data_IF_337754198359
#
_entry.id   IF_337754198359
#
_cell.length_a   1.000
_cell.length_b   1.000
_cell.length_c   1.000
_cell.angle_alpha   90.00
_cell.angle_beta   90.00
_cell.angle_gamma   90.00
#
_symmetry.space_group_name_H-M   'P 1'
#
loop_
_entity.id
_entity.type
_entity.pdbx_description
1 polymer ?
#
# COMPACT_ATOMS: atom_id res chain seq x y z
N UNK A 1 -22.59 21.62 5.37
CA UNK A 1 -22.39 20.66 4.97
C UNK A 1 -21.34 20.71 3.93
N UNK A 2 -20.07 20.01 4.33
CA UNK A 2 -18.49 20.20 3.25
C UNK A 2 -19.18 19.65 2.16
N UNK A 3 -18.69 19.70 1.03
CA UNK A 3 -19.26 19.66 -0.62
C UNK A 3 -18.28 18.21 -0.66
N UNK A 4 -17.06 18.06 -0.01
CA UNK A 4 -16.23 16.91 0.08
C UNK A 4 -17.13 16.19 0.57
N UNK A 5 -17.51 15.72 1.73
CA UNK A 5 -18.05 14.57 2.73
C UNK A 5 -19.24 13.69 1.71
N UNK A 6 -19.52 14.83 0.64
CA UNK A 6 -21.21 14.61 -0.14
C UNK A 6 -20.57 13.29 -1.20
N UNK A 7 -19.66 13.83 -2.21
CA UNK A 7 -19.31 13.21 -2.56
C UNK A 7 -18.31 11.79 -2.11
N UNK A 8 -17.33 12.17 -1.28
CA UNK A 8 -16.97 11.01 -0.59
C UNK A 8 -18.07 9.75 -0.05
N UNK A 9 -19.11 10.38 0.31
CA UNK A 9 -20.01 9.14 0.83
C UNK A 9 -21.02 8.59 -0.30
N UNK A 10 -20.97 9.45 -1.63
CA UNK A 10 -21.56 8.84 -2.71
C UNK A 10 -20.58 7.81 -3.59
N UNK A 11 -18.75 8.22 -3.41
CA UNK A 11 -18.24 6.98 -4.03
C UNK A 11 -18.47 5.97 -3.03
N UNK A 12 -18.43 5.93 -1.52
CA UNK A 12 -18.80 4.60 -0.69
C UNK A 12 -19.45 3.93 -0.87
N UNK A 13 -21.12 4.52 -1.21
CA UNK A 13 -22.52 4.37 -1.27
C UNK A 13 -22.31 3.31 -2.87
N UNK A 14 -21.22 3.71 -3.71
CA UNK A 14 -21.52 3.41 -5.17
C UNK A 14 -20.61 1.71 -4.95
N UNK A 15 -19.47 1.93 -4.46
CA UNK A 15 -18.71 1.27 -4.06
C UNK A 15 -19.16 0.05 -3.05
N UNK A 16 -19.86 0.16 -2.45
CA UNK A 16 -20.85 -0.71 -1.32
C UNK A 16 -22.11 -1.23 -2.65
N UNK A 17 -22.28 -0.53 -3.59
CA UNK A 17 -23.11 -1.20 -4.51
C UNK A 17 -22.52 -1.79 -5.58
N UNK A 18 -21.20 -1.64 -5.83
CA UNK A 18 -20.15 -2.36 -6.70
C UNK A 18 -19.83 -3.64 -5.45
N UNK A 19 -19.50 -3.70 -4.90
CA UNK A 19 -19.28 -4.89 -3.55
C UNK A 19 -20.20 -5.89 -4.02
N UNK A 20 -21.31 -5.26 -3.84
CA UNK A 20 -22.87 -6.10 -3.80
C UNK A 20 -22.99 -6.71 -4.90
N UNK A 21 -22.64 -6.62 -6.15
CA UNK A 21 -22.23 -7.08 -7.99
C UNK A 21 -21.46 -7.86 -7.95
N UNK A 22 -20.16 -7.44 -7.31
CA UNK A 22 -18.96 -8.15 -7.20
C UNK A 22 -19.07 -9.44 -6.04
N UNK A 23 -19.89 -10.29 -6.52
CA UNK A 23 -19.55 -11.38 -6.05
C UNK A 23 -18.24 -12.31 -7.01
N UNK A 24 -16.94 -12.09 -6.59
CA UNK A 24 -16.10 -12.97 -6.36
C UNK A 24 -15.87 -13.78 -7.73
N UNK A 25 -15.78 -12.79 -9.26
CA UNK A 25 -15.19 -13.61 -10.32
C UNK A 25 -13.56 -13.34 -10.01
N UNK A 26 -13.06 -14.62 -8.92
CA UNK A 26 -12.03 -15.59 -9.11
C UNK A 26 -12.16 -17.06 -9.67
N UNK A 27 -12.12 -16.84 -10.83
CA UNK A 27 -12.69 -18.15 -12.00
C UNK A 27 -10.76 -18.77 -11.48
N UNK A 28 -11.24 -19.24 -10.04
CA UNK A 28 -10.44 -20.85 -10.19
C UNK A 28 -11.54 -21.71 -9.64
N UNK A 29 -11.80 -22.50 -10.27
CA UNK A 29 -12.63 -23.66 -10.67
C UNK A 29 -12.88 -24.34 -8.83
N UNK A 30 -13.99 -23.79 -8.17
CA UNK A 30 -14.69 -24.85 -7.04
C UNK A 30 -15.80 -25.47 -6.95
N UNK A 31 -15.30 -26.64 -7.37
CA UNK A 31 -16.93 -27.60 -7.13
C UNK A 31 -17.64 -27.39 -6.19
N UNK A 32 -18.74 -27.49 -6.22
CA UNK A 32 -19.78 -27.07 -5.29
C UNK A 32 -19.63 -27.85 -4.03
N UNK A 33 -20.49 -27.38 -3.15
CA UNK A 33 -21.14 -28.01 -1.77
C UNK A 33 -19.93 -28.46 -0.46
N UNK A 34 -19.92 -27.38 0.59
CA UNK A 34 -20.55 -27.50 1.64
C UNK A 34 -20.42 -26.08 2.66
N UNK A 35 -20.94 -25.63 3.93
CA UNK A 35 -21.49 -24.64 4.76
C UNK A 35 -20.63 -25.73 5.75
N UNK A 36 -19.11 -24.95 6.46
CA UNK A 36 -18.94 -24.76 7.44
C UNK A 36 -17.59 -23.60 7.69
N UNK A 37 -17.42 -22.65 8.32
CA UNK A 37 -16.72 -22.03 8.49
C UNK A 37 -15.11 -22.27 8.90
N UNK A 38 -14.03 -22.87 8.03
CA UNK A 38 -12.80 -22.88 8.21
C UNK A 38 -11.89 -22.05 7.56
N UNK A 39 -11.04 -21.30 8.39
CA UNK A 39 -10.05 -20.52 7.65
C UNK A 39 -9.23 -22.03 6.53
N UNK A 40 -9.72 -20.79 5.25
CA UNK A 40 -8.86 -21.58 4.01
C UNK A 40 -7.77 -21.96 4.04
N UNK A 41 -7.68 -23.49 4.04
CA UNK A 41 -6.25 -23.89 4.15
C UNK A 41 -5.59 -23.58 2.94
N UNK A 42 -4.56 -22.87 3.32
CA UNK A 42 -3.54 -22.84 2.21
C UNK A 42 -3.42 -23.70 1.33
N UNK A 43 -3.21 -23.62 -0.15
CA UNK A 43 -3.07 -25.05 -1.00
C UNK A 43 -1.91 -25.09 -0.51
N UNK A 44 -0.98 -26.31 -1.01
CA UNK A 44 0.39 -26.12 -1.63
C UNK A 44 0.77 -25.83 -2.15
N UNK A 45 -0.23 -25.34 -3.69
CA UNK A 45 0.11 -24.38 -4.41
C UNK A 45 0.77 -22.68 -4.40
N UNK A 46 -0.17 -22.62 -3.11
CA UNK A 46 -0.12 -20.92 -2.50
C UNK A 46 1.06 -20.99 -1.91
N UNK A 47 1.60 -21.97 -0.98
CA UNK A 47 2.67 -22.33 -0.03
C UNK A 47 3.93 -21.73 -1.39
N UNK A 48 4.06 -22.83 -1.97
CA UNK A 48 5.23 -23.11 -3.10
C UNK A 48 5.50 -21.13 -4.12
N UNK A 49 3.83 -21.16 -3.92
CA UNK A 49 4.11 -19.39 -4.95
C UNK A 49 4.88 -18.07 -3.97
N UNK A 50 4.22 -18.24 -2.48
CA UNK A 50 4.74 -17.47 -1.35
C UNK A 50 6.30 -17.99 -1.19
N UNK A 51 6.94 -19.00 -1.16
CA UNK A 51 8.34 -19.48 -0.89
C UNK A 51 8.85 -19.11 -1.92
N UNK A 52 8.76 -18.63 -3.55
CA UNK A 52 8.74 -18.43 -4.38
C UNK A 52 8.83 -16.62 -4.40
N UNK A 53 7.75 -16.05 -4.27
CA UNK A 53 7.52 -14.60 -4.32
C UNK A 53 8.14 -14.18 -3.14
N UNK A 54 8.28 -14.32 -2.02
CA UNK A 54 8.99 -13.81 -0.84
C UNK A 54 10.68 -14.37 -0.22
N UNK A 55 10.62 -15.68 -0.67
CA UNK A 55 12.29 -15.99 -0.53
C UNK A 55 11.83 -16.52 1.22
N UNK A 56 10.74 -17.00 1.65
CA UNK A 56 10.53 -17.26 3.00
C UNK A 56 10.71 -19.12 3.10
N UNK A 57 10.54 -19.76 3.86
CA UNK A 57 10.28 -21.03 3.87
C UNK A 57 9.40 -21.69 4.07
N UNK A 58 8.46 -22.65 4.45
CA UNK A 58 6.97 -23.25 4.54
C UNK A 58 6.94 -22.95 5.89
N UNK A 59 7.34 -23.34 6.84
CA UNK A 59 7.15 -23.08 8.09
C UNK A 59 6.98 -21.54 8.56
N UNK A 60 7.69 -20.31 7.90
CA UNK A 60 7.60 -19.21 8.01
C UNK A 60 6.22 -18.57 7.42
N UNK A 61 5.41 -18.89 6.34
CA UNK A 61 4.40 -19.37 5.81
C UNK A 61 2.95 -19.75 6.81
N UNK A 62 3.69 -20.58 7.37
CA UNK A 62 2.37 -21.42 8.05
C UNK A 62 2.15 -20.43 9.36
N UNK A 63 3.56 -19.91 10.23
CA UNK A 63 3.01 -18.78 10.99
C UNK A 63 3.00 -17.33 10.70
N UNK A 64 3.45 -16.80 9.33
CA UNK A 64 2.62 -15.85 8.84
C UNK A 64 1.21 -15.94 8.99
N UNK A 65 0.60 -16.76 8.35
CA UNK A 65 -0.65 -17.38 8.67
C UNK A 65 -2.04 -16.28 9.34
N UNK A 66 -2.99 -15.53 8.45
CA UNK A 66 -3.66 -15.02 9.68
C UNK A 66 -4.73 -16.00 9.85
N UNK A 67 -5.07 -16.36 11.17
CA UNK A 67 -5.92 -17.89 11.99
C UNK A 67 -7.54 -17.28 12.42
N UNK A 68 -7.49 -15.80 12.42
CA UNK A 68 -8.46 -14.79 12.46
C UNK A 68 -9.42 -14.69 11.28
N UNK A 69 -10.65 -15.00 11.02
CA UNK A 69 -11.53 -14.69 10.05
C UNK A 69 -11.71 -13.57 10.00
N UNK A 70 -12.31 -12.61 11.02
CA UNK A 70 -12.50 -11.46 11.60
C UNK A 70 -11.75 -10.26 10.87
N UNK A 71 -9.95 -11.01 11.55
CA UNK A 71 -8.97 -9.94 10.65
C UNK A 71 -8.95 -10.30 9.69
N UNK A 72 -9.11 -10.87 8.94
CA UNK A 72 -9.12 -10.93 7.32
C UNK A 72 -10.04 -10.53 6.46
N UNK A 73 -11.56 -10.27 7.24
CA UNK A 73 -12.53 -9.84 6.88
C UNK A 73 -12.09 -8.45 7.09
N UNK A 74 -11.76 -7.99 8.18
CA UNK A 74 -11.69 -6.45 8.15
C UNK A 74 -10.32 -6.29 7.32
N UNK A 75 -9.29 -6.72 7.06
CA UNK A 75 -8.07 -6.48 5.88
C UNK A 75 -9.23 -6.19 4.78
N UNK A 76 -9.86 -7.21 4.13
CA UNK A 76 -10.64 -7.13 2.98
C UNK A 76 -11.14 -5.68 2.68
N UNK A 77 -12.29 -5.50 4.17
CA UNK A 77 -12.90 -4.33 4.44
C UNK A 77 -11.80 -2.90 3.76
N UNK A 78 -11.04 -2.74 4.86
CA UNK A 78 -9.42 -1.53 5.11
C UNK A 78 -9.17 -2.06 2.99
N UNK A 79 -9.12 -2.80 2.57
CA UNK A 79 -8.33 -2.66 1.50
C UNK A 79 -9.16 -2.30 0.16
N UNK A 80 -10.54 -2.42 0.83
CA UNK A 80 -11.48 -1.89 -0.45
C UNK A 80 -12.02 -0.27 -0.23
N UNK A 81 -12.19 -0.36 0.85
CA UNK A 81 -11.90 1.46 1.05
C UNK A 81 -10.72 2.01 0.53
N UNK A 82 -9.39 1.41 0.96
CA UNK A 82 -8.40 2.32 0.20
C UNK A 82 -8.59 2.12 -1.13
N UNK A 83 -8.90 1.39 -2.13
CA UNK A 83 -8.59 1.32 -3.50
C UNK A 83 -9.61 2.45 -4.34
N UNK A 84 -10.81 2.64 -3.12
CA UNK A 84 -11.99 3.86 -3.53
C UNK A 84 -11.03 5.40 -3.38
N UNK A 85 -10.58 5.16 -2.14
CA UNK A 85 -9.61 6.75 -1.93
C UNK A 85 -8.67 6.77 -2.98
N UNK A 86 -8.15 5.44 -3.33
CA UNK A 86 -6.82 5.67 -4.24
C UNK A 86 -6.99 6.12 -5.76
N UNK A 87 -8.36 5.59 -6.37
CA UNK A 87 -9.08 5.60 -7.71
C UNK A 87 -10.21 7.22 -7.64
N UNK A 88 -10.63 7.77 -6.57
CA UNK A 88 -10.61 8.90 -6.22
C UNK A 88 -9.52 9.88 -6.65
N UNK A 89 -8.73 9.72 -5.65
CA UNK A 89 -7.40 10.65 -6.12
C UNK A 89 -6.69 10.80 -7.24
N UNK A 90 -6.44 9.22 -8.03
CA UNK A 90 -5.83 9.45 -9.17
C UNK A 90 -6.45 10.03 -10.41
N UNK A 91 -7.89 10.12 -10.54
CA UNK A 91 -9.08 10.33 -11.24
C UNK A 91 -9.19 12.00 -11.37
N UNK A 92 -9.43 12.42 -10.36
CA UNK A 92 -9.42 14.07 -9.78
C UNK A 92 -8.04 15.11 -9.13
N UNK A 93 -7.73 15.51 -9.89
CA UNK A 93 -6.84 16.73 -10.35
C UNK A 93 -7.46 18.33 -9.84
N UNK A 94 -8.76 18.59 -9.79
CA UNK A 94 -9.30 19.92 -9.78
C UNK A 94 -8.41 20.09 -8.78
N UNK A 95 -8.31 19.95 -7.15
CA UNK A 95 -8.36 20.41 -6.34
C UNK A 95 -6.69 20.00 -5.83
N UNK A 96 -5.81 19.77 -6.72
CA UNK A 96 -4.49 19.44 -6.66
C UNK A 96 -3.57 20.34 -7.38
N UNK A 97 -2.56 21.20 -6.87
CA UNK A 97 -1.55 22.27 -7.25
C UNK A 97 -0.45 21.59 -7.40
N UNK A 98 -0.34 21.62 -8.97
CA UNK A 98 1.25 21.63 -9.96
C UNK A 98 2.52 22.25 -8.73
N UNK A 99 3.10 21.13 -8.53
CA UNK A 99 4.24 21.09 -7.65
C UNK A 99 5.45 20.92 -8.13
N UNK A 100 6.06 20.21 -9.21
CA UNK A 100 6.74 19.80 -10.15
C UNK A 100 6.48 19.60 -11.34
N UNK A 101 7.50 19.70 -12.19
CA UNK A 101 7.41 18.49 -13.98
C UNK A 101 8.90 18.64 -13.98
N UNK A 102 9.47 17.49 -13.56
CA UNK A 102 10.24 17.09 -13.78
C UNK A 102 11.03 16.87 -15.59
N UNK A 103 9.63 16.60 -16.24
CA UNK A 103 9.88 16.82 -17.17
C UNK A 103 8.35 15.80 -18.54
N UNK A 104 8.21 15.94 -19.41
CA UNK A 104 7.01 15.68 -19.93
C UNK A 104 6.08 14.37 -19.56
N UNK A 105 6.91 13.31 -19.08
CA UNK A 105 6.52 12.20 -18.51
C UNK A 105 6.98 12.20 -17.38
N UNK A 106 7.02 13.05 -16.60
CA UNK A 106 6.97 13.19 -15.38
C UNK A 106 6.26 14.71 -14.32
N UNK A 107 5.04 14.51 -13.93
CA UNK A 107 4.66 15.35 -13.27
C UNK A 107 4.41 15.36 -12.02
N UNK A 108 4.18 15.94 -10.85
CA UNK A 108 4.32 16.03 -9.65
C UNK A 108 3.11 16.95 -8.75
N UNK A 109 2.21 16.63 -8.60
CA UNK A 109 1.50 17.24 -7.63
C UNK A 109 1.04 16.99 -6.25
N UNK A 110 0.45 18.01 -5.66
CA UNK A 110 0.00 17.86 -3.98
C UNK A 110 -0.94 18.56 -3.99
N UNK A 111 -1.69 18.06 -2.60
CA UNK A 111 -3.23 18.50 -2.19
C UNK A 111 -3.08 18.71 -0.56
N UNK A 112 -3.67 19.53 -0.46
CA UNK A 112 -4.11 19.20 1.43
C UNK A 112 -5.23 18.54 1.40
N UNK A 113 -5.47 17.71 2.51
CA UNK A 113 -7.03 16.50 2.49
C UNK A 113 -6.76 15.89 4.09
N UNK A 114 -7.76 16.40 4.96
CA UNK A 114 -8.01 15.93 6.21
C UNK A 114 -7.16 16.20 7.36
N UNK A 115 -5.90 17.37 6.80
CA UNK A 115 -5.12 18.31 7.74
C UNK A 115 -3.66 17.24 7.63
N UNK A 116 -3.51 16.08 6.35
CA UNK A 116 -2.48 15.81 5.63
C UNK A 116 -1.91 16.20 4.58
N UNK A 117 -1.31 16.28 4.04
CA UNK A 117 -0.77 16.26 2.29
C UNK A 117 -0.86 15.18 1.71
N UNK A 118 -1.25 14.97 0.81
CA UNK A 118 -1.56 13.91 -0.50
C UNK A 118 -0.27 14.20 -1.60
N UNK A 119 0.87 13.48 -1.74
CA UNK A 119 1.35 13.62 -3.31
C UNK A 119 1.13 12.95 -4.05
N UNK A 120 0.91 13.10 -5.32
CA UNK A 120 0.54 12.37 -6.64
C UNK A 120 1.91 12.69 -7.58
N UNK A 121 1.90 11.60 -8.59
CA UNK A 121 2.58 11.19 -9.57
C UNK A 121 2.06 11.18 -10.51
N UNK A 122 1.93 11.40 -11.77
CA UNK A 122 1.91 11.20 -13.32
C UNK A 122 3.07 10.61 -13.88
N UNK A 123 3.03 9.20 -13.97
CA UNK A 123 4.89 8.79 -14.72
C UNK A 123 4.47 8.09 -16.15
N UNK A 124 4.92 8.54 -17.36
CA UNK A 124 5.41 7.56 -18.12
C UNK A 124 6.30 6.83 -18.28
N UNK A 125 6.58 5.35 -18.51
CA UNK A 125 7.14 4.34 -18.20
C UNK A 125 7.22 4.23 -20.25
N UNK A 126 8.25 4.70 -20.93
CA UNK A 126 8.12 4.63 -22.44
C UNK A 126 8.62 2.59 -22.54
N UNK A 127 7.94 1.59 -21.98
CA UNK A 127 8.59 0.70 -22.34
C UNK A 127 7.30 -0.34 -21.52
N UNK A 128 5.96 -0.54 -22.86
CA UNK A 128 4.71 -1.46 -22.46
C UNK A 128 5.24 -2.83 -22.38
N UNK A 129 6.23 -3.49 -22.52
CA UNK A 129 6.95 -4.54 -22.23
C UNK A 129 7.12 -5.29 -20.75
N UNK A 130 7.37 -3.87 -19.92
CA UNK A 130 8.20 -4.09 -18.68
C UNK A 130 6.96 -4.47 -17.66
N UNK A 131 5.32 -4.61 -18.25
CA UNK A 131 4.36 -4.28 -17.34
C UNK A 131 4.48 -5.46 -15.83
N UNK A 132 4.72 -6.49 -16.68
CA UNK A 132 4.67 -7.46 -15.33
C UNK A 132 5.77 -7.38 -14.40
N UNK A 133 6.92 -6.95 -15.17
CA UNK A 133 7.99 -6.92 -14.29
C UNK A 133 7.76 -5.76 -13.19
N UNK A 134 7.55 -4.40 -13.85
CA UNK A 134 7.24 -3.70 -12.53
C UNK A 134 6.10 -4.44 -11.25
N UNK A 135 5.20 -4.77 -11.87
CA UNK A 135 4.12 -5.15 -11.03
C UNK A 135 4.88 -6.22 -9.77
N UNK A 136 5.76 -7.04 -10.67
CA UNK A 136 6.52 -8.48 -9.62
C UNK A 136 7.27 -7.45 -8.65
N UNK A 137 8.34 -6.30 -9.21
CA UNK A 137 8.99 -5.56 -8.34
C UNK A 137 8.71 -5.14 -6.95
N UNK A 138 7.56 -4.16 -7.25
CA UNK A 138 6.45 -3.60 -6.41
C UNK A 138 5.79 -4.10 -5.86
N UNK A 139 4.97 -5.43 -5.71
CA UNK A 139 4.98 -6.47 -5.05
C UNK A 139 5.91 -7.25 -3.98
N UNK A 140 7.43 -7.04 -4.49
CA UNK A 140 8.37 -7.77 -3.46
C UNK A 140 8.61 -6.62 -2.60
N UNK A 141 8.43 -7.63 -1.00
CA UNK A 141 8.93 -6.74 -0.09
C UNK A 141 10.04 -5.88 0.30
N UNK A 142 11.13 -6.38 -0.43
CA UNK A 142 12.33 -5.61 -0.79
C UNK A 142 12.34 -4.93 -2.24
N UNK A 143 11.76 -3.89 -2.52
CA UNK A 143 11.30 -3.24 -3.99
C UNK A 143 11.43 -1.80 -3.26
N UNK A 144 11.78 -1.79 -2.62
CA UNK A 144 12.71 -0.22 -2.28
C UNK A 144 14.67 -0.21 -2.22
N UNK A 145 15.01 -1.65 -2.22
CA UNK A 145 16.03 -1.52 -2.45
C UNK A 145 16.52 -1.10 -4.19
N UNK A 146 15.65 -1.21 -4.96
CA UNK A 146 15.65 -0.92 -6.42
C UNK A 146 15.68 0.71 -7.00
N UNK A 147 14.95 1.51 -5.66
CA UNK A 147 14.69 3.29 -6.20
C UNK A 147 14.80 3.91 -4.57
N UNK A 148 14.63 3.22 -3.53
CA UNK A 148 14.54 4.00 -2.01
C UNK A 148 16.42 4.03 -1.50
N UNK A 149 17.03 5.15 -1.62
CA UNK A 149 18.13 5.04 -0.90
C UNK A 149 18.18 4.68 0.06
N UNK A 150 16.96 5.12 1.44
CA UNK A 150 16.76 4.89 2.58
C UNK A 150 16.69 3.84 2.65
N UNK A 151 16.13 2.98 2.15
CA UNK A 151 15.19 1.10 2.25
C UNK A 151 16.48 0.50 2.78
N UNK A 152 16.29 -0.24 4.00
CA UNK A 152 16.98 -1.12 4.68
C UNK A 152 16.46 -2.38 4.45
N UNK A 153 15.12 -2.96 4.47
CA UNK A 153 14.42 -4.14 4.89
C UNK A 153 13.30 -4.20 4.84
N UNK A 154 12.57 -5.28 4.15
CA UNK A 154 11.05 -5.44 3.96
C UNK A 154 10.86 -6.84 4.44
N UNK A 155 9.41 -7.39 5.06
CA UNK A 155 9.22 -8.63 5.17
C UNK A 155 7.66 -8.69 5.35
N UNK A 156 7.51 -10.02 5.18
CA UNK A 156 5.63 -10.09 5.19
C UNK A 156 5.49 -10.39 6.58
N UNK A 157 4.82 -9.72 7.63
CA UNK A 157 4.29 -9.92 9.23
C UNK A 157 2.91 -10.36 9.42
N UNK A 158 2.32 -11.01 8.25
CA UNK A 158 0.89 -11.35 8.13
C UNK A 158 0.31 -11.73 6.62
N UNK A 159 -0.17 -12.73 6.60
CA UNK A 159 -0.80 -13.42 5.35
C UNK A 159 -2.32 -13.69 5.23
N UNK A 160 -2.77 -12.45 4.74
CA UNK A 160 -4.45 -13.10 4.77
C UNK A 160 -4.73 -14.09 3.56
N UNK A 161 -4.09 -13.54 2.14
CA UNK A 161 -4.11 -14.56 0.52
C UNK A 161 -2.93 -14.28 0.38
N UNK A 162 -2.70 -14.46 -0.93
CA UNK A 162 -1.43 -14.17 -1.90
C UNK A 162 -1.45 -12.76 -2.50
N UNK A 163 -2.30 -12.15 -2.52
CA UNK A 163 -2.98 -10.36 -2.81
C UNK A 163 -2.72 -9.77 -1.50
N UNK A 164 -2.85 -9.79 0.06
CA UNK A 164 -3.15 -9.33 0.85
C UNK A 164 -2.42 -9.97 1.84
N UNK A 165 -1.94 -8.88 2.58
CA UNK A 165 -1.17 -8.97 3.94
C UNK A 165 -0.89 -7.76 4.82
N UNK A 166 -0.01 -8.09 5.69
CA UNK A 166 0.76 -7.15 5.83
C UNK A 166 2.01 -6.94 5.76
N UNK A 167 2.25 -5.92 5.06
CA UNK A 167 4.13 -5.29 5.14
C UNK A 167 4.86 -4.97 6.45
N UNK A 168 5.86 -5.30 7.12
CA UNK A 168 6.98 -4.38 7.46
C UNK A 168 8.05 -3.90 6.71
N UNK A 169 8.45 -2.74 6.96
CA UNK A 169 9.83 -1.98 6.30
C UNK A 169 10.11 -1.34 6.99
N UNK A 170 11.89 -1.23 7.27
CA UNK A 170 12.85 -0.80 7.60
C UNK A 170 13.25 0.28 6.81
N UNK A 171 13.30 1.62 7.11
CA UNK A 171 14.23 2.52 6.44
C UNK A 171 14.81 3.40 6.78
N UNK A 172 16.30 3.96 6.64
CA UNK A 172 17.39 5.16 7.55
C UNK A 172 16.26 6.45 7.40
N UNK A 173 16.01 7.11 8.53
CA UNK A 173 15.38 8.33 8.48
C UNK A 173 16.52 9.21 8.73
N UNK A 174 16.31 10.46 8.56
CA UNK A 174 16.70 11.60 8.52
C UNK A 174 17.58 11.60 9.88
N UNK A 175 19.51 12.12 10.24
CA UNK A 175 19.92 12.25 11.11
C UNK A 175 20.28 10.68 11.71
N UNK A 176 20.35 9.78 11.13
CA UNK A 176 20.99 8.63 11.92
C UNK A 176 19.79 7.63 12.28
N UNK A 177 18.61 7.89 12.55
CA UNK A 177 17.97 7.46 12.88
C UNK A 177 17.29 6.10 12.47
N UNK A 178 16.41 4.90 12.62
CA UNK A 178 16.20 3.96 11.91
C UNK A 178 14.70 4.12 11.90
N UNK A 179 14.22 3.98 10.98
CA UNK A 179 12.66 4.44 10.79
C UNK A 179 12.01 2.95 10.58
N UNK A 180 10.70 2.77 11.24
CA UNK A 180 9.37 1.97 10.26
C UNK A 180 8.41 1.59 10.32
N UNK A 181 7.60 1.15 9.37
CA UNK A 181 6.19 0.99 9.16
C UNK A 181 5.95 -0.64 9.78
N UNK A 182 4.39 -0.42 10.25
CA UNK A 182 3.36 -1.48 9.25
C UNK A 182 2.56 -1.09 8.82
N UNK A 183 2.17 -1.79 7.56
CA UNK A 183 0.90 -1.47 6.17
C UNK A 183 0.44 -2.52 5.86
N UNK A 184 -0.45 -2.46 6.11
CA UNK A 184 -1.92 -3.53 4.94
C UNK A 184 -1.18 -3.08 3.61
N UNK A 185 -0.66 -4.38 2.88
CA UNK A 185 -0.15 -4.21 1.58
C UNK A 185 -1.45 -5.45 0.64
N UNK A 186 -2.23 -4.82 -0.36
CA UNK A 186 -3.30 -5.20 -1.12
C UNK A 186 -2.76 -5.01 -2.83
N UNK A 187 -2.68 -6.34 -3.38
CA UNK A 187 -2.66 -6.64 -5.05
C UNK A 187 -4.05 -6.55 -5.78
N UNK A 188 -4.40 -6.03 -6.30
CA UNK A 188 -5.54 -5.98 -7.24
C UNK A 188 -5.40 -5.77 -9.00
N UNK A 189 -5.66 -6.60 -10.00
CA UNK A 189 -5.85 -6.67 -11.03
C UNK A 189 -6.79 -6.26 -11.31
N UNK A 190 -7.27 -5.07 -12.02
CA UNK A 190 -8.63 -4.36 -12.18
C UNK A 190 -8.93 -4.66 -13.57
N UNK A 191 -8.03 -4.80 -14.76
CA UNK A 191 -8.25 -5.18 -15.95
C UNK A 191 -7.17 -6.23 -16.66
N UNK A 192 -7.25 -6.69 -17.63
CA UNK A 192 -5.45 -7.34 -18.12
C UNK A 192 -5.03 -6.39 -17.96
N UNK A 193 -4.87 -5.27 -17.96
CA UNK A 193 -3.48 -4.14 -18.80
C UNK A 193 -4.26 -3.24 -17.72
N UNK A 194 -4.81 -3.18 -16.74
CA UNK A 194 -4.57 -2.17 -15.29
C UNK A 194 -4.59 -3.14 -13.93
N UNK A 195 -3.35 -2.45 -12.89
CA UNK A 195 -3.19 -3.34 -11.92
C UNK A 195 -3.22 -2.48 -11.15
N UNK A 196 -3.35 -2.95 -9.32
CA UNK A 196 -3.30 -2.08 -8.32
C UNK A 196 -2.71 -2.51 -7.16
N UNK A 197 -1.59 -1.55 -6.49
CA UNK A 197 -0.94 -2.06 -5.35
C UNK A 197 -1.29 -1.05 -4.17
N UNK A 198 -1.50 -1.27 -3.32
CA UNK A 198 -1.99 -0.03 -2.23
C UNK A 198 -1.48 -0.60 -0.74
N UNK A 199 -1.01 0.38 -0.19
CA UNK A 199 -0.32 0.03 1.28
C UNK A 199 -1.05 1.34 1.93
N UNK A 200 -1.47 0.82 3.71
CA UNK A 200 -2.57 1.55 4.16
C UNK A 200 -2.14 1.04 5.51
N UNK A 201 -1.00 2.02 6.47
CA UNK A 201 -1.16 1.71 7.96
C UNK A 201 -2.33 1.79 8.76
N UNK A 202 -2.49 1.04 9.61
CA UNK A 202 -3.13 0.72 11.18
C UNK A 202 -2.73 1.64 12.37
N UNK A 203 -3.62 1.55 13.77
CA UNK A 203 -3.08 1.49 14.88
C UNK A 203 -2.52 -0.11 15.66
N UNK A 204 -1.98 -0.94 14.87
CA UNK A 204 -1.39 -2.20 15.17
C UNK A 204 -1.11 -2.10 15.87
N UNK A 205 -0.94 -3.31 16.92
CA UNK A 205 0.33 -3.54 18.14
C UNK A 205 1.29 -4.32 17.56
N UNK A 206 1.94 -3.83 17.02
CA UNK A 206 3.68 -3.94 17.20
C UNK A 206 4.86 -3.65 18.49
N UNK A 207 3.70 -3.71 19.92
CA UNK A 207 4.72 -3.90 21.18
C UNK A 207 5.60 -2.79 21.03
N UNK A 208 5.53 -1.63 20.59
CA UNK A 208 6.45 -0.99 20.99
C UNK A 208 6.26 -0.04 22.67
N UNK A 209 7.01 -0.03 23.40
CA UNK A 209 6.61 -0.05 24.68
C UNK A 209 6.93 2.07 25.02
N UNK A 210 7.53 1.98 23.76
CA UNK A 210 7.79 3.98 23.60
C UNK A 210 6.62 4.96 23.06
N UNK A 211 5.77 4.25 22.00
CA UNK A 211 4.93 4.37 20.98
C UNK A 211 3.52 4.64 21.71
N UNK A 212 3.12 5.45 22.50
CA UNK A 212 1.96 5.16 23.45
C UNK A 212 0.62 6.13 22.58
N UNK A 213 1.10 6.96 21.38
CA UNK A 213 0.67 7.31 20.63
C UNK A 213 -0.54 6.24 19.79
N UNK A 214 -2.22 6.77 19.98
CA UNK A 214 -3.04 5.81 18.98
C UNK A 214 -2.95 7.01 17.74
N UNK A 215 -3.25 6.10 16.76
CA UNK A 215 -2.43 6.94 15.31
C UNK A 215 -4.24 6.94 14.88
N UNK A 216 -4.37 7.75 13.89
CA UNK A 216 -5.78 7.37 13.61
C UNK A 216 -5.57 7.49 11.94
N UNK A 217 -5.70 7.12 10.87
CA UNK A 217 -5.77 6.97 9.98
C UNK A 217 -6.43 8.25 9.19
N UNK A 218 -6.30 9.26 8.48
CA UNK A 218 -6.84 10.76 8.08
C UNK A 218 -7.34 10.33 6.35
N UNK A 219 -7.32 9.46 5.89
CA UNK A 219 -7.58 8.76 4.58
C UNK A 219 -8.50 7.85 4.95
N UNK A 220 -8.66 6.89 5.15
CA UNK A 220 -8.55 5.22 5.17
C UNK A 220 -9.66 4.40 6.72
N UNK A 221 -11.05 5.46 6.68
CA UNK A 221 -11.78 5.80 8.30
C UNK A 221 -11.73 4.07 8.93
N UNK A 222 -11.93 2.81 7.65
CA UNK A 222 -12.16 1.40 8.29
C UNK A 222 -10.57 0.89 8.71
N UNK A 223 -9.31 1.62 8.44
CA UNK A 223 -7.98 1.09 9.14
C UNK A 223 -8.34 1.44 10.90
N UNK A 224 -8.82 2.23 10.88
CA UNK A 224 -9.09 2.86 12.24
C UNK A 224 -9.27 1.96 13.39
N UNK A 225 -10.60 1.02 13.01
CA UNK A 225 -10.80 -0.44 13.90
C UNK A 225 -9.97 -1.28 13.58
N UNK A 226 -9.25 -1.33 12.74
CA UNK A 226 -8.16 -2.75 12.20
C UNK A 226 -7.24 -2.51 13.10
N UNK A 227 -7.18 -3.54 13.96
CA UNK A 227 -5.59 -3.29 15.20
C UNK A 227 -5.49 -4.64 15.35
N UNK A 228 -4.48 -5.44 14.30
CA UNK A 228 -4.31 -6.36 13.95
C UNK A 228 -2.70 -6.46 15.22
N UNK A 229 -2.49 -7.92 16.22
CA UNK A 229 -1.49 -7.95 16.37
C UNK A 229 -0.51 -8.44 16.07
N UNK A 230 1.06 -7.63 15.79
CA UNK A 230 2.70 -8.28 15.16
C UNK A 230 3.36 -8.40 15.96
N UNK A 231 3.97 -9.37 15.82
CA UNK A 231 5.38 -10.04 16.53
C UNK A 231 6.11 -9.54 15.92
N UNK A 232 6.48 -8.34 16.79
CA UNK A 232 7.83 -7.28 15.98
C UNK A 232 9.48 -7.36 16.65
N UNK A 233 10.48 -7.36 15.50
CA UNK A 233 11.28 -7.85 16.70
C UNK A 233 11.73 -6.88 17.72
N UNK A 234 12.61 -7.29 18.34
CA UNK A 234 13.30 -7.11 19.33
C UNK A 234 13.47 -5.15 19.78
N UNK A 235 14.22 -5.04 18.73
CA UNK A 235 14.56 -3.67 18.50
C UNK A 235 12.79 -2.62 18.63
N UNK A 236 12.27 -3.06 17.98
CA UNK A 236 10.98 -2.40 17.75
C UNK A 236 10.29 -2.10 19.04
N UNK A 237 10.29 -3.63 19.82
CA UNK A 237 9.59 -3.80 20.98
C UNK A 237 10.32 -3.01 22.26
N UNK A 238 11.29 -2.42 21.81
CA UNK A 238 12.81 -1.65 22.74
C UNK A 238 12.32 -0.43 22.77
N UNK A 239 11.63 0.07 21.66
CA UNK A 239 11.24 1.60 21.37
C UNK A 239 13.06 2.15 20.76
N UNK A 240 13.52 1.51 19.76
CA UNK A 240 14.97 1.50 19.03
C UNK A 240 14.58 2.45 17.47
N UNK A 241 13.84 2.08 17.27
CA UNK A 241 13.43 2.36 16.08
C UNK A 241 12.19 3.73 15.92
N UNK A 242 11.86 4.68 15.02
CA UNK A 242 10.88 5.66 14.71
C UNK A 242 9.89 5.20 13.85
N UNK A 243 8.80 5.23 14.15
CA UNK A 243 7.18 4.44 13.77
C UNK A 243 7.14 5.43 13.13
N UNK A 244 6.89 5.20 11.60
CA UNK A 244 6.17 6.21 10.50
C UNK A 244 4.71 4.86 10.24
N UNK A 245 3.85 6.15 9.91
CA UNK A 245 2.44 5.63 9.45
C UNK A 245 2.07 6.21 7.82
N UNK A 246 1.79 4.70 7.09
CA UNK A 246 1.13 5.10 5.49
C UNK A 246 -0.41 5.28 5.52
N UNK A 247 -0.46 6.85 5.74
CA UNK A 247 -1.79 7.04 5.87
C UNK A 247 -2.34 6.65 4.22
N UNK A 248 -1.98 6.38 3.00
CA UNK A 248 -2.40 6.20 1.60
C UNK A 248 -0.76 5.52 0.84
N UNK A 249 -0.71 4.76 0.42
CA UNK A 249 0.22 4.85 -0.55
C UNK A 249 -0.41 3.85 -1.76
N UNK A 250 -0.45 4.13 -2.96
CA UNK A 250 -0.92 3.27 -3.87
C UNK A 250 -0.34 3.67 -5.51
N UNK A 251 -0.14 2.48 -6.21
CA UNK A 251 0.82 2.55 -7.27
C UNK A 251 -0.81 2.23 -8.19
N UNK A 252 -0.90 2.34 -9.25
CA UNK A 252 -2.13 2.35 -10.77
C UNK A 252 -1.07 2.08 -11.94
N UNK A 253 -0.73 0.82 -11.73
CA UNK A 253 -0.19 0.65 -12.98
C UNK A 253 -0.95 0.20 -14.36
N UNK A 254 -0.72 1.07 -15.26
CA UNK A 254 -1.58 0.76 -16.56
C UNK A 254 -0.73 0.59 -18.36
N UNK A 255 -0.83 -0.39 -18.61
CA UNK A 255 -0.41 -0.36 -20.16
C UNK A 255 -1.36 0.09 -20.95
N UNK A 256 -0.25 0.39 -21.77
CA UNK A 256 -0.91 1.67 -22.75
C UNK A 256 0.33 1.04 -24.12
N UNK A 257 -0.81 0.82 -25.46
CA UNK A 257 0.05 0.25 -26.43
C UNK A 257 1.65 0.57 -26.59
N UNK A 258 2.09 1.61 -26.03
CA UNK A 258 3.66 2.05 -26.31
C UNK A 258 3.88 2.67 -25.10
N UNK A 259 3.64 2.51 -23.78
CA UNK A 259 4.03 2.93 -22.67
C UNK A 259 3.10 2.61 -21.51
N UNK A 260 3.91 2.74 -20.45
CA UNK A 260 2.97 2.26 -18.75
C UNK A 260 2.60 3.46 -18.14
N UNK A 261 1.39 3.74 -17.92
CA UNK A 261 0.83 4.87 -17.68
C UNK A 261 0.84 4.62 -16.02
N UNK A 262 1.83 5.20 -15.23
CA UNK A 262 2.40 4.83 -13.75
C UNK A 262 1.57 5.92 -13.30
N UNK A 263 0.62 6.25 -12.20
CA UNK A 263 0.03 7.06 -10.77
C UNK A 263 0.31 6.50 -9.73
N UNK A 264 1.21 7.11 -9.03
CA UNK A 264 1.85 6.91 -8.06
C UNK A 264 0.82 8.07 -6.67
N UNK A 265 0.42 7.63 -5.76
CA UNK A 265 0.13 8.57 -4.70
C UNK A 265 -0.21 8.12 -3.18
N UNK A 266 1.00 8.75 -2.41
CA UNK A 266 1.20 9.06 -1.22
C UNK A 266 1.31 9.81 -0.50
N UNK A 267 0.84 9.37 1.02
CA UNK A 267 0.52 10.31 2.12
C UNK A 267 1.34 9.82 3.36
N UNK A 268 2.13 10.28 4.25
CA UNK A 268 2.33 9.50 5.02
C UNK A 268 2.83 10.01 6.73
N UNK A 269 2.59 10.08 7.69
CA UNK A 269 2.63 10.63 8.59
C UNK A 269 3.83 10.12 9.54
N UNK A 270 4.76 10.70 9.77
CA UNK A 270 6.16 10.61 10.34
C UNK A 270 6.35 10.47 11.62
N UNK A 271 4.99 10.60 12.64
CA UNK A 271 4.79 10.44 13.88
C UNK A 271 5.66 11.11 14.70
N UNK A 272 6.16 12.24 14.47
CA UNK A 272 6.91 12.94 15.21
C UNK A 272 5.79 14.54 15.56
N UNK A 273 6.09 15.10 16.81
CA UNK A 273 5.05 16.22 17.13
C UNK A 273 5.92 17.54 16.59
N UNK A 274 5.04 18.37 16.01
CA UNK A 274 5.30 19.96 15.43
C UNK A 274 6.07 19.57 13.95
N UNK A 275 5.58 19.07 13.15
CA UNK A 275 6.81 18.94 11.69
C UNK A 275 5.54 19.90 11.32
N UNK A 276 5.98 21.47 10.18
CA UNK A 276 5.85 21.92 9.55
C UNK A 276 5.34 21.77 8.59
N UNK A 277 4.66 21.76 7.74
CA UNK A 277 3.62 21.10 6.24
C UNK A 277 4.54 20.90 5.41
N UNK A 278 5.34 21.66 5.22
CA UNK A 278 6.39 22.03 3.93
C UNK A 278 7.64 20.83 4.36
N UNK A 279 7.90 20.31 5.32
CA UNK A 279 9.21 19.99 5.91
C UNK A 279 8.38 18.62 5.35
N UNK A 280 6.99 18.06 5.68
CA UNK A 280 6.56 17.14 5.25
C UNK A 280 6.33 16.74 3.81
N UNK A 281 5.97 17.80 3.49
CA UNK A 281 5.75 17.74 1.84
C UNK A 281 7.44 17.46 0.87
N UNK A 282 8.42 18.01 1.65
CA UNK A 282 9.54 17.83 1.52
C UNK A 282 10.20 16.47 1.11
N UNK A 283 9.51 15.40 2.32
CA UNK A 283 9.86 14.48 2.43
C UNK A 283 9.51 13.13 1.43
N UNK A 284 7.95 13.47 1.27
CA UNK A 284 7.23 13.61 0.29
C UNK A 284 7.50 13.30 -0.90
N UNK A 285 7.58 14.69 -1.57
CA UNK A 285 8.84 14.60 -3.12
C UNK A 285 10.19 14.50 -3.55
N UNK A 286 10.71 13.84 -2.22
CA UNK A 286 11.53 13.04 -2.20
C UNK A 286 11.72 11.41 -2.95
N UNK A 287 10.37 11.08 -1.72
CA UNK A 287 10.43 9.61 -2.16
C UNK A 287 9.30 9.48 -3.54
N UNK A 288 8.53 10.58 -3.93
CA UNK A 288 8.21 10.64 -5.47
C UNK A 288 9.26 10.35 -6.23
N UNK A 289 10.55 11.27 -6.20
CA UNK A 289 11.81 11.19 -7.02
C UNK A 289 12.22 10.01 -7.36
N UNK A 290 12.40 9.35 -6.24
CA UNK A 290 12.90 8.04 -5.76
C UNK A 290 12.25 6.93 -6.68
N UNK A 291 10.93 7.16 -6.73
CA UNK A 291 9.88 6.81 -7.76
C UNK A 291 10.67 6.96 -9.45
N UNK A 292 10.51 8.12 -9.62
CA UNK A 292 10.58 8.40 -10.40
C UNK A 292 12.08 7.67 -11.35
N UNK A 293 13.12 7.57 -11.18
CA UNK A 293 13.92 6.30 -11.08
C UNK A 293 13.41 5.10 -11.97
N UNK A 294 12.43 4.47 -11.26
CA UNK A 294 11.70 3.22 -12.22
C UNK A 294 11.83 3.53 -13.68
N UNK A 295 11.40 4.82 -14.10
CA UNK A 295 11.84 4.71 -15.28
C UNK A 295 12.98 4.19 -16.22
N UNK A 296 13.79 4.64 -15.56
CA UNK A 296 15.49 4.44 -15.81
C UNK A 296 15.72 2.81 -15.43
N UNK A 297 15.02 1.93 -14.67
CA UNK A 297 15.28 0.51 -14.17
C UNK A 297 14.80 -0.13 -15.75
N UNK A 298 13.49 0.79 -16.01
CA UNK A 298 13.02 -0.54 -17.16
C UNK A 298 13.03 0.23 -18.22
N UNK A 299 13.63 1.19 -18.77
CA UNK A 299 13.45 1.87 -20.53
C UNK A 299 14.48 0.72 -20.56
N UNK A 300 14.19 0.47 -22.46
CA UNK A 300 14.40 -0.07 -23.41
C UNK A 300 15.61 0.27 -23.85
N UNK A 301 16.75 -0.27 -23.61
CA UNK A 301 18.13 0.15 -24.76
C UNK A 301 17.43 0.44 -25.89
#
# INVERSE_FOLDING_TARGET
MNKGYIKIALVLLSVAGYMKNIAFANENILSTDSSNEECKQLLSADIEHFKQLFSINSEDVERLLCTDPNEAKQAEDVAAEALAHLQYHAENTDDYYLYSKEDEGAIIYFKSFNGTDIGKLDLIIPNPDCYDDIIKMLWNPNAGKYFDDSFIKGQIARIYNINLGILHQRQRNIRSWHGYYHALCSKRELSRDETVIIMVSSNMNDHDHKNNKDYINPIVESANSFKPDIDSEEDIRNGKLSKVYINLVGFIIKKEPDYIKFTYIVSVDINMRWVPNYFLRRIIYKKILDIVKLRDVFKKE
#
